data_IF_410726060456
#
_entry.id   IF_410726060456
#
_cell.length_a   1.000
_cell.length_b   1.000
_cell.length_c   1.000
_cell.angle_alpha   90.00
_cell.angle_beta   90.00
_cell.angle_gamma   90.00
#
_symmetry.space_group_name_H-M   'P 1'
#
loop_
_entity.id
_entity.type
_entity.pdbx_description
1 polymer ?
#
# COMPACT_ATOMS: atom_id res chain seq x y z
N UNK A 1 -67.13 27.90 45.34
CA UNK A 1 -68.29 28.95 44.65
C UNK A 1 -67.77 29.74 43.88
N UNK A 2 -68.30 29.58 42.51
CA UNK A 2 -67.99 31.07 41.16
C UNK A 2 -67.23 29.95 40.08
N UNK A 3 -68.27 29.44 38.95
CA UNK A 3 -67.85 29.21 37.91
C UNK A 3 -67.65 30.32 37.34
N UNK A 4 -67.08 30.75 35.90
CA UNK A 4 -67.38 31.37 34.59
C UNK A 4 -66.76 30.32 33.53
N UNK A 5 -67.47 30.66 32.54
CA UNK A 5 -67.40 29.77 31.07
C UNK A 5 -66.29 29.67 30.68
N UNK A 6 -65.78 29.70 29.60
CA UNK A 6 -64.94 29.72 28.26
C UNK A 6 -64.75 31.16 27.37
N UNK A 7 -63.76 30.61 26.37
CA UNK A 7 -63.26 31.41 25.77
C UNK A 7 -62.10 30.49 24.67
N UNK A 8 -62.64 30.08 23.48
CA UNK A 8 -61.43 29.56 22.67
C UNK A 8 -61.11 30.88 21.78
N UNK A 9 -59.84 31.06 21.38
CA UNK A 9 -59.57 31.30 20.19
C UNK A 9 -58.55 30.45 18.95
N UNK A 10 -59.19 30.10 18.24
CA UNK A 10 -57.97 29.92 16.61
C UNK A 10 -57.03 29.23 17.20
N UNK A 11 -56.62 27.94 16.44
CA UNK A 11 -55.24 27.47 15.52
C UNK A 11 -54.52 28.34 14.84
N UNK A 12 -53.29 28.63 14.74
CA UNK A 12 -52.74 28.98 13.83
C UNK A 12 -51.90 27.53 13.28
N UNK A 13 -52.46 27.52 11.80
CA UNK A 13 -51.95 26.44 11.06
C UNK A 13 -50.26 26.78 11.01
N UNK A 14 -49.64 25.60 11.76
CA UNK A 14 -48.22 24.97 11.66
C UNK A 14 -47.43 24.39 10.39
N UNK A 15 -47.03 25.02 9.49
CA UNK A 15 -46.48 23.99 8.17
C UNK A 15 -45.54 23.23 8.69
N UNK A 16 -45.92 21.65 8.00
CA UNK A 16 -45.05 20.88 8.30
C UNK A 16 -43.57 21.18 7.15
N UNK A 17 -42.86 21.59 7.86
CA UNK A 17 -41.52 21.28 7.27
C UNK A 17 -40.98 20.27 6.89
N UNK A 18 -41.45 19.02 5.85
CA UNK A 18 -40.84 18.26 5.82
C UNK A 18 -39.60 18.32 5.34
N UNK A 19 -38.82 17.82 6.28
CA UNK A 19 -37.02 17.79 6.02
C UNK A 19 -36.44 16.58 5.17
N UNK A 20 -35.87 16.84 4.27
CA UNK A 20 -35.67 16.31 3.43
C UNK A 20 -34.51 15.21 3.79
N UNK A 21 -34.42 14.09 4.07
CA UNK A 21 -33.38 12.88 4.64
C UNK A 21 -32.64 12.88 3.34
N UNK A 22 -31.47 13.32 2.77
CA UNK A 22 -30.55 12.99 2.09
C UNK A 22 -30.14 12.08 2.39
N UNK A 23 -29.92 10.59 2.31
CA UNK A 23 -28.93 9.43 2.21
C UNK A 23 -27.49 10.12 1.68
N UNK A 24 -26.74 10.53 2.36
CA UNK A 24 -25.21 10.75 1.57
C UNK A 24 -24.79 9.62 1.26
N UNK A 25 -24.42 8.92 0.57
CA UNK A 25 -24.12 7.96 0.26
C UNK A 25 -22.77 8.43 -0.06
N UNK A 26 -21.86 7.93 1.25
CA UNK A 26 -20.03 8.15 1.19
C UNK A 26 -19.55 7.45 -0.05
N UNK A 27 -19.77 7.72 -1.72
CA UNK A 27 -19.10 6.94 -2.37
C UNK A 27 -17.73 6.92 -1.55
N UNK A 28 -17.16 5.22 -1.53
CA UNK A 28 -15.61 5.36 -0.84
C UNK A 28 -15.33 5.75 -1.88
N UNK A 29 -14.08 6.60 -2.12
CA UNK A 29 -13.24 7.24 -3.05
C UNK A 29 -12.55 5.80 -3.45
N UNK A 30 -12.52 4.81 -4.36
CA UNK A 30 -11.57 3.81 -5.06
C UNK A 30 -10.08 4.59 -4.91
N UNK A 31 -9.38 4.29 -3.61
CA UNK A 31 -7.96 4.65 -3.69
C UNK A 31 -6.90 3.88 -4.51
N UNK A 32 -7.84 2.57 -5.10
CA UNK A 32 -6.83 2.16 -6.16
C UNK A 32 -6.13 2.88 -7.85
N UNK A 33 -6.80 4.65 -7.49
CA UNK A 33 -6.91 5.33 -8.27
C UNK A 33 -5.72 5.72 -8.65
N UNK A 34 -4.68 5.84 -8.06
CA UNK A 34 -3.35 5.75 -7.73
C UNK A 34 -2.02 4.53 -8.36
N UNK A 35 -2.86 3.69 -8.55
CA UNK A 35 -1.37 2.38 -8.62
C UNK A 35 -1.69 2.16 -10.14
N UNK A 36 -2.66 2.68 -11.63
CA UNK A 36 -2.70 2.35 -12.49
C UNK A 36 -1.36 3.05 -13.60
N UNK A 37 -0.40 2.40 -13.94
CA UNK A 37 0.86 2.70 -15.00
C UNK A 37 0.29 3.37 -15.66
N UNK A 38 1.27 4.67 -16.04
CA UNK A 38 1.24 5.20 -17.53
C UNK A 38 1.27 4.20 -18.45
N UNK A 39 0.00 4.36 -19.61
CA UNK A 39 0.03 3.88 -20.59
C UNK A 39 1.34 4.13 -22.04
N UNK A 40 1.28 3.39 -22.91
CA UNK A 40 1.03 1.90 -22.84
C UNK A 40 1.88 0.87 -21.61
N UNK A 41 1.44 -0.34 -21.19
CA UNK A 41 1.80 -0.90 -19.94
C UNK A 41 1.24 -2.26 -20.13
N UNK A 42 2.10 -3.35 -20.38
CA UNK A 42 1.70 -4.62 -20.41
C UNK A 42 2.53 -5.08 -19.80
N UNK A 43 2.05 -6.07 -18.49
CA UNK A 43 2.47 -7.36 -17.76
C UNK A 43 3.79 -7.94 -18.44
N UNK A 44 4.00 -8.30 -18.04
CA UNK A 44 5.73 -9.23 -19.08
C UNK A 44 5.71 -10.64 -17.66
N UNK A 45 5.59 -9.98 -16.38
CA UNK A 45 5.44 -11.19 -15.09
C UNK A 45 4.76 -10.70 -14.15
N UNK A 46 4.24 -11.98 -13.53
CA UNK A 46 3.31 -11.88 -12.26
C UNK A 46 3.78 -12.77 -11.46
N UNK A 47 4.25 -12.52 -10.22
CA UNK A 47 4.60 -13.05 -8.70
C UNK A 47 4.03 -13.19 -7.60
N UNK A 48 4.10 -14.10 -7.05
CA UNK A 48 4.03 -13.90 -5.43
C UNK A 48 5.14 -14.03 -4.72
N UNK A 49 5.12 -13.18 -3.59
CA UNK A 49 6.15 -12.62 -3.14
C UNK A 49 5.63 -12.92 -1.61
N UNK A 50 6.76 -13.87 -0.66
CA UNK A 50 6.67 -13.67 0.46
C UNK A 50 8.80 -13.31 0.74
N UNK A 51 8.88 -12.70 1.84
CA UNK A 51 9.45 -11.96 2.37
C UNK A 51 9.46 -11.45 3.82
N UNK A 52 10.50 -10.07 4.36
CA UNK A 52 9.96 -9.89 5.42
C UNK A 52 10.34 -8.12 5.22
N UNK A 53 9.95 -7.23 6.07
CA UNK A 53 10.91 -5.66 6.24
C UNK A 53 11.26 -5.75 7.72
N UNK A 54 12.98 -5.17 7.31
CA UNK A 54 13.62 -5.22 8.21
C UNK A 54 13.27 -3.76 8.80
N UNK A 55 13.45 -3.73 10.18
CA UNK A 55 13.49 -2.59 10.76
C UNK A 55 14.55 -2.40 11.74
N UNK A 56 15.16 -0.73 12.59
CA UNK A 56 15.63 -1.06 13.42
C UNK A 56 14.96 -0.35 14.41
N UNK A 57 15.60 -0.25 15.58
CA UNK A 57 14.35 0.27 17.23
C UNK A 57 15.44 1.79 17.60
N UNK A 58 14.90 2.76 16.66
CA UNK A 58 15.74 4.23 17.08
C UNK A 58 15.01 5.24 17.58
N UNK A 59 15.77 6.20 18.04
CA UNK A 59 14.93 7.64 18.73
C UNK A 59 14.35 8.62 17.47
N UNK A 60 13.40 8.65 17.61
CA UNK A 60 12.22 9.56 16.85
C UNK A 60 12.64 11.05 16.88
N UNK A 61 12.24 12.32 16.06
CA UNK A 61 12.07 13.30 16.07
C UNK A 61 11.61 13.98 17.86
N UNK A 62 10.50 12.76 18.39
CA UNK A 62 10.34 13.25 19.21
C UNK A 62 11.76 12.86 20.51
N UNK A 63 12.54 12.20 20.15
CA UNK A 63 13.57 11.58 21.52
C UNK A 63 12.97 9.76 21.98
N UNK A 64 11.61 9.65 21.53
CA UNK A 64 10.88 8.31 21.30
C UNK A 64 11.43 7.21 20.74
N UNK A 65 11.91 5.74 21.63
CA UNK A 65 12.06 4.79 20.41
C UNK A 65 11.15 4.39 19.97
N UNK A 66 11.19 4.10 18.70
CA UNK A 66 10.63 3.95 17.22
C UNK A 66 11.07 2.79 16.52
N UNK A 67 9.92 2.28 15.65
CA UNK A 67 10.91 1.73 14.49
C UNK A 67 11.02 1.69 13.21
N UNK A 68 12.50 2.32 12.87
CA UNK A 68 12.84 2.96 11.55
C UNK A 68 12.73 1.72 10.50
N UNK A 69 12.13 1.94 9.15
CA UNK A 69 12.45 1.09 7.82
C UNK A 69 13.73 0.83 7.93
N UNK A 70 14.35 0.18 7.29
CA UNK A 70 15.51 -0.07 6.85
C UNK A 70 15.64 -0.50 5.37
N UNK A 71 14.91 -1.96 5.14
CA UNK A 71 15.14 -2.65 3.75
C UNK A 71 14.19 -3.58 3.84
N UNK A 72 13.72 -3.80 2.34
CA UNK A 72 12.76 -5.36 2.11
C UNK A 72 14.14 -6.32 1.87
N UNK A 73 13.87 -7.42 2.02
CA UNK A 73 14.35 -8.85 1.80
C UNK A 73 12.99 -9.84 1.20
N UNK A 74 13.09 -10.04 -0.14
CA UNK A 74 11.62 -11.44 -0.42
C UNK A 74 12.48 -11.91 -1.90
N UNK A 75 11.56 -12.96 -1.90
CA UNK A 75 11.56 -14.05 -2.81
C UNK A 75 10.13 -14.22 -3.69
N UNK A 76 10.18 -13.59 -4.78
CA UNK A 76 9.20 -13.78 -5.89
C UNK A 76 9.40 -14.90 -6.61
N UNK A 77 7.94 -16.09 -7.04
CA UNK A 77 7.90 -16.70 -7.18
C UNK A 77 6.67 -16.78 -8.15
N UNK A 78 6.56 -17.29 -9.15
CA UNK A 78 5.39 -17.69 -10.67
C UNK A 78 4.60 -18.49 -10.46
N UNK A 79 3.47 -18.57 -10.94
CA UNK A 79 2.73 -19.48 -10.71
C UNK A 79 2.86 -20.98 -10.36
N UNK A 80 3.91 -21.58 -10.69
CA UNK A 80 4.28 -22.81 -10.73
C UNK A 80 5.25 -23.10 -8.91
N UNK A 81 5.34 -21.68 -8.71
CA UNK A 81 6.44 -21.99 -7.06
C UNK A 81 7.66 -21.92 -7.59
N UNK A 82 8.61 -21.56 -8.86
CA UNK A 82 9.78 -21.13 -9.30
C UNK A 82 10.26 -20.05 -8.63
N UNK A 83 11.45 -20.03 -7.91
CA UNK A 83 11.74 -18.33 -8.08
C UNK A 83 12.54 -18.14 -8.79
N UNK A 84 11.71 -17.01 -9.44
CA UNK A 84 12.42 -15.77 -10.76
C UNK A 84 12.76 -14.91 -10.22
N UNK A 85 12.35 -14.29 -9.25
CA UNK A 85 12.63 -12.81 -8.75
C UNK A 85 13.25 -12.60 -7.14
N UNK A 86 14.54 -11.88 -7.36
CA UNK A 86 15.08 -11.41 -5.90
C UNK A 86 14.85 -10.56 -5.75
N UNK A 87 14.15 -9.47 -4.32
CA UNK A 87 13.89 -8.07 -4.22
C UNK A 87 14.58 -8.02 -3.13
N UNK A 88 15.32 -6.45 -3.29
CA UNK A 88 15.80 -6.05 -1.71
C UNK A 88 16.14 -4.84 -2.29
N UNK A 89 17.35 -3.99 -1.03
CA UNK A 89 17.20 -2.79 -0.78
C UNK A 89 17.38 -1.79 -2.16
N UNK A 90 16.90 -0.40 -2.19
CA UNK A 90 17.08 0.27 -2.87
C UNK A 90 15.77 0.55 -4.50
N UNK A 91 14.49 0.23 -3.87
CA UNK A 91 14.06 -1.04 -4.20
C UNK A 91 14.75 -1.42 -5.23
N UNK A 92 15.26 -2.76 -5.47
CA UNK A 92 15.88 -3.44 -6.55
C UNK A 92 15.42 -5.08 -6.88
N UNK A 93 15.14 -5.37 -8.26
CA UNK A 93 14.88 -7.04 -8.49
C UNK A 93 16.18 -7.36 -8.90
N UNK A 94 16.21 -8.97 -9.28
CA UNK A 94 17.11 -9.59 -9.87
C UNK A 94 16.52 -11.16 -10.27
N UNK A 95 16.54 -11.32 -11.19
CA UNK A 95 16.55 -12.50 -11.87
C UNK A 95 17.52 -13.73 -12.21
N UNK A 96 17.46 -14.98 -12.01
CA UNK A 96 18.52 -15.76 -12.29
C UNK A 96 19.28 -15.40 -13.04
N UNK A 97 18.43 -14.86 -14.40
CA UNK A 97 19.95 -14.90 -15.91
C UNK A 97 20.23 -13.80 -15.43
N UNK A 98 20.80 -12.93 -14.20
CA UNK A 98 21.10 -11.94 -14.29
C UNK A 98 20.86 -10.44 -14.44
N UNK A 99 19.89 -10.41 -15.47
CA UNK A 99 19.18 -9.15 -15.63
C UNK A 99 18.56 -8.57 -14.37
N UNK A 100 18.63 -7.48 -13.94
CA UNK A 100 18.71 -6.17 -12.81
C UNK A 100 18.12 -5.43 -13.04
N UNK A 101 17.07 -4.47 -12.10
CA UNK A 101 16.24 -3.23 -12.53
C UNK A 101 16.03 -2.36 -10.19
N UNK A 102 16.34 -1.16 -10.80
CA UNK A 102 15.94 -0.54 -9.32
C UNK A 102 14.58 0.16 -9.75
N UNK A 103 13.86 0.65 -8.36
CA UNK A 103 13.14 1.49 -8.52
C UNK A 103 12.69 2.22 -7.78
N UNK A 104 11.71 3.59 -8.42
CA UNK A 104 11.72 4.80 -7.84
C UNK A 104 10.07 4.89 -7.67
N UNK A 105 9.42 5.15 -6.32
CA UNK A 105 8.22 4.94 -6.05
C UNK A 105 7.58 6.40 -6.94
N UNK A 106 6.15 5.82 -7.37
CA UNK A 106 5.66 6.88 -8.41
C UNK A 106 4.09 7.52 -7.10
N UNK A 107 3.71 5.85 -7.08
CA UNK A 107 2.19 6.30 -6.52
C UNK A 107 2.41 5.83 -5.00
N UNK A 108 1.63 5.57 -4.32
CA UNK A 108 1.35 4.47 -2.66
C UNK A 108 -0.23 4.58 -2.77
N UNK A 109 -0.72 3.09 -1.93
CA UNK A 109 -2.21 2.70 -1.64
C UNK A 109 -1.82 2.34 -0.27
N UNK A 110 -2.90 2.45 0.09
CA UNK A 110 -3.28 1.77 1.74
C UNK A 110 -3.32 0.16 1.45
N UNK A 111 -2.63 -0.70 2.08
CA UNK A 111 -3.59 -1.73 2.03
C UNK A 111 -5.38 -1.95 2.22
N UNK A 112 -5.68 -3.06 2.10
CA UNK A 112 -7.19 -3.75 2.44
C UNK A 112 -6.54 -4.25 3.63
N UNK A 113 -5.64 -5.02 3.85
CA UNK A 113 -4.92 -5.58 5.18
C UNK A 113 -4.82 -4.41 6.52
N UNK A 114 -5.08 -4.35 7.78
CA UNK A 114 -4.72 -4.05 8.44
C UNK A 114 -3.38 -4.83 8.49
N UNK A 115 -2.06 -3.73 9.09
CA UNK A 115 -0.75 -4.04 10.17
C UNK A 115 0.07 -4.07 8.47
N UNK A 116 -0.51 -4.01 7.47
CA UNK A 116 0.68 -4.30 6.11
C UNK A 116 0.57 -3.14 5.50
N UNK A 117 2.74 -3.56 5.00
CA UNK A 117 2.98 -2.14 3.89
C UNK A 117 2.11 -1.73 2.93
N UNK A 118 2.16 -0.57 2.72
CA UNK A 118 1.68 0.42 1.06
C UNK A 118 1.57 -0.82 0.28
N UNK A 119 0.88 -0.64 -0.80
CA UNK A 119 0.71 -1.32 -2.15
C UNK A 119 1.38 0.39 -3.06
N UNK A 120 2.27 -0.39 -3.67
CA UNK A 120 3.36 0.58 -4.60
C UNK A 120 2.55 0.26 -6.26
N UNK A 121 3.01 1.52 -7.18
CA UNK A 121 3.66 1.58 -8.08
C UNK A 121 5.26 2.27 -8.05
N UNK A 122 5.89 2.14 -8.92
CA UNK A 122 7.13 2.21 -9.23
C UNK A 122 7.55 2.08 -10.40
N UNK A 123 8.20 3.15 -10.60
CA UNK A 123 9.12 3.04 -11.81
C UNK A 123 10.32 2.46 -12.16
N UNK A 124 10.85 1.89 -12.61
CA UNK A 124 11.77 0.52 -13.15
C UNK A 124 13.25 1.52 -14.65
N UNK A 125 14.26 1.47 -13.38
CA UNK A 125 15.40 1.82 -14.62
C UNK A 125 16.83 0.64 -14.19
N UNK A 126 17.11 0.15 -15.50
CA UNK A 126 17.79 -0.96 -15.64
C UNK A 126 18.94 -0.47 -14.62
N UNK A 127 19.49 -1.56 -13.84
CA UNK A 127 20.67 -0.94 -12.83
C UNK A 127 21.66 -0.84 -13.49
N UNK A 128 22.63 0.20 -13.35
CA UNK A 128 24.01 0.33 -13.79
C UNK A 128 24.69 -0.25 -13.97
N UNK A 129 24.98 -1.42 -13.70
CA UNK A 129 26.26 -2.34 -13.36
C UNK A 129 25.82 -3.44 -14.34
N UNK A 130 24.92 -3.81 -15.14
CA UNK A 130 24.18 -4.76 -15.42
C UNK A 130 24.34 -4.49 -17.52
N UNK A 131 25.33 -5.03 -18.36
CA UNK A 131 25.47 -5.22 -19.22
C UNK A 131 24.71 -5.95 -19.87
N UNK A 132 23.84 -6.98 -19.03
CA UNK A 132 22.62 -7.21 -19.57
C UNK A 132 21.81 -6.95 -19.48
N UNK A 133 21.36 -5.45 -19.24
CA UNK A 133 20.12 -5.06 -18.88
C UNK A 133 19.24 -4.34 -20.17
N UNK A 134 20.22 -4.76 -21.65
CA UNK A 134 19.01 -4.98 -22.78
C UNK A 134 18.67 -6.53 -23.29
N UNK A 135 18.83 -7.59 -22.29
CA UNK A 135 18.24 -8.87 -22.44
C UNK A 135 18.03 -9.94 -21.22
N UNK A 136 16.89 -10.74 -21.25
CA UNK A 136 16.96 -11.59 -19.97
C UNK A 136 15.08 -10.94 -19.20
N UNK A 137 14.66 -11.81 -18.05
CA UNK A 137 13.53 -11.71 -17.92
C UNK A 137 13.19 -10.36 -17.49
N UNK A 138 13.98 -9.21 -16.80
CA UNK A 138 13.70 -7.96 -16.45
C UNK A 138 13.97 -7.20 -17.28
N UNK A 139 14.67 -7.43 -18.52
CA UNK A 139 14.95 -6.48 -19.85
C UNK A 139 13.84 -5.32 -19.93
N UNK A 140 13.44 -4.32 -20.28
CA UNK A 140 13.15 -3.21 -20.53
C UNK A 140 11.43 -3.19 -19.72
N UNK A 141 11.36 -3.75 -18.54
CA UNK A 141 10.71 -3.84 -17.64
C UNK A 141 10.82 -2.03 -17.45
N UNK A 142 9.74 -1.43 -17.30
CA UNK A 142 9.32 0.11 -17.11
C UNK A 142 8.96 0.49 -15.73
N UNK A 143 7.84 -0.44 -15.59
CA UNK A 143 7.14 0.25 -14.17
C UNK A 143 6.82 -1.87 -13.23
N UNK A 144 6.85 -1.50 -12.31
CA UNK A 144 6.96 -2.35 -10.83
C UNK A 144 5.32 -1.98 -10.37
N UNK A 145 4.43 -3.15 -10.60
CA UNK A 145 3.36 -2.97 -9.28
C UNK A 145 3.60 -4.22 -7.66
N UNK A 146 3.49 -3.35 -6.63
CA UNK A 146 3.32 -4.50 -5.54
C UNK A 146 1.79 -4.19 -4.87
N UNK A 147 0.86 -5.23 -5.17
CA UNK A 147 0.19 -5.15 -5.03
C UNK A 147 -0.66 -6.21 -3.51
N UNK A 148 -1.74 -6.28 -3.12
CA UNK A 148 -2.54 -7.49 -2.32
C UNK A 148 -1.40 -7.78 -0.66
N UNK A 149 -1.14 -6.71 -0.63
CA UNK A 149 0.24 -7.06 0.62
C UNK A 149 -0.51 -7.48 1.96
N UNK A 150 0.14 -7.77 2.16
CA UNK A 150 -0.29 -8.77 3.96
C UNK A 150 1.26 -8.45 4.89
N UNK A 151 1.24 -8.01 5.95
CA UNK A 151 1.62 -7.76 7.15
C UNK A 151 3.17 -6.90 6.65
N UNK A 152 4.32 -7.25 7.50
CA UNK A 152 5.47 -6.36 7.25
C UNK A 152 5.18 -5.17 7.94
N UNK A 153 4.18 -4.32 8.50
CA UNK A 153 4.39 -3.53 9.56
C UNK A 153 4.69 -3.61 11.05
N UNK A 154 5.76 -3.26 11.57
CA UNK A 154 5.84 -3.26 12.84
C UNK A 154 4.34 -3.66 14.16
N UNK A 155 4.22 -4.51 14.66
CA UNK A 155 3.12 -3.95 15.67
C UNK A 155 3.18 -2.36 16.52
N UNK A 156 1.86 -2.00 16.91
CA UNK A 156 1.70 -0.45 17.58
C UNK A 156 2.24 -0.40 18.66
N UNK A 157 2.75 -1.40 19.44
CA UNK A 157 3.81 -1.11 20.88
C UNK A 157 5.19 -0.87 19.78
N UNK A 158 5.74 0.40 20.71
CA UNK A 158 7.24 0.58 20.41
C UNK A 158 8.05 -0.20 20.89
N UNK A 159 8.86 -0.45 20.21
CA UNK A 159 10.10 -1.12 20.45
C UNK A 159 10.47 -0.32 21.73
N UNK A 160 10.98 -1.41 22.68
CA UNK A 160 11.96 -0.73 24.12
C UNK A 160 13.36 -0.66 23.89
N UNK A 161 14.06 -1.40 23.11
CA UNK A 161 15.52 -1.39 22.92
C UNK A 161 16.20 -0.89 22.07
N UNK A 162 16.92 0.00 21.86
CA UNK A 162 17.76 1.22 20.90
C UNK A 162 18.58 -0.05 20.44
N UNK A 163 18.29 0.15 18.74
CA UNK A 163 19.06 -0.41 17.88
C UNK A 163 18.84 -2.19 17.75
N UNK A 164 17.78 -2.16 18.80
CA UNK A 164 16.82 -3.75 18.13
C UNK A 164 16.74 -3.57 16.74
N UNK A 165 16.49 -4.86 16.11
CA UNK A 165 16.26 -5.32 14.79
C UNK A 165 14.91 -5.98 14.80
N UNK A 166 14.10 -5.53 14.43
CA UNK A 166 13.08 -6.63 13.95
C UNK A 166 12.32 -6.87 12.16
N UNK A 167 12.29 -8.04 12.44
CA UNK A 167 12.11 -8.56 10.86
C UNK A 167 10.41 -8.97 10.80
N UNK A 168 10.12 -8.35 9.64
CA UNK A 168 8.48 -8.44 9.95
C UNK A 168 7.91 -9.08 8.95
N UNK A 169 6.98 -10.53 8.67
CA UNK A 169 7.16 -10.89 7.29
C UNK A 169 6.30 -10.39 6.56
N UNK A 170 5.70 -10.54 5.23
CA UNK A 170 5.42 -10.09 4.78
C UNK A 170 4.77 -10.86 3.10
N UNK A 171 4.10 -10.48 3.02
CA UNK A 171 3.56 -11.47 1.18
C UNK A 171 2.58 -9.77 0.88
N UNK A 172 3.05 -10.32 -0.81
CA UNK A 172 2.08 -9.35 -1.97
C UNK A 172 2.28 -10.22 -3.28
N UNK A 173 1.77 -9.73 -4.05
CA UNK A 173 1.80 -9.55 -5.31
C UNK A 173 2.62 -8.62 -6.06
N UNK A 174 3.78 -9.28 -7.05
CA UNK A 174 4.09 -8.33 -8.18
C UNK A 174 3.81 -8.43 -9.61
N UNK A 175 3.46 -7.42 -10.09
CA UNK A 175 3.59 -7.20 -11.64
C UNK A 175 4.73 -6.28 -12.33
N UNK A 176 5.42 -6.70 -12.96
CA UNK A 176 6.65 -6.06 -13.93
C UNK A 176 5.59 -5.64 -15.20
N UNK A 177 5.78 -4.84 -15.33
CA UNK A 177 5.45 -4.17 -17.20
C UNK A 177 6.38 -3.74 -17.52
N UNK A 178 5.94 -3.30 -18.98
CA UNK A 178 6.54 -2.73 -20.21
C UNK A 178 5.78 -1.72 -20.81
#
# INVERSE_FOLDING_TARGET
MRSRFPKRPMLPAAVACVALAFCASSARADDSAGLTPPQPATPVLSTTAAGIQVYTCDYDAGHKLAWVFQHPEAMLFDAGGTLVVRHGAGPSWEAPDGSRITGKKLAEAPSERPGSIPQLLLAATPAATDTKGATGTLAGVRFVQRLDTAGGMPPEATCSTEHAIGRFPYFARYVFLK
#
